data_IF_501254681848
#
_entry.id   IF_501254681848
#
_cell.length_a   1.000
_cell.length_b   1.000
_cell.length_c   1.000
_cell.angle_alpha   90.00
_cell.angle_beta   90.00
_cell.angle_gamma   90.00
#
_symmetry.space_group_name_H-M   'P 1'
#
loop_
_entity.id
_entity.type
_entity.pdbx_description
1 polymer ?
#
# COMPACT_ATOMS: atom_id res chain seq x y z
N UNK A 1 7.41 6.32 13.72
CA UNK A 1 8.19 6.94 12.74
C UNK A 1 7.03 8.61 12.51
N UNK A 2 8.36 9.17 11.56
CA UNK A 2 7.54 10.56 11.64
C UNK A 2 7.56 11.86 12.28
N UNK A 3 6.90 13.18 12.43
CA UNK A 3 7.24 13.74 13.62
C UNK A 3 6.52 13.77 14.89
N UNK A 4 5.95 12.77 14.84
CA UNK A 4 4.76 12.74 16.22
C UNK A 4 5.73 12.05 16.93
N UNK A 5 6.90 10.83 16.66
CA UNK A 5 7.64 10.15 17.14
C UNK A 5 8.81 11.01 18.14
N UNK A 6 9.37 11.58 17.77
CA UNK A 6 9.98 12.66 17.89
C UNK A 6 10.05 12.66 19.70
N UNK A 7 8.74 13.45 19.93
CA UNK A 7 8.83 13.91 21.70
C UNK A 7 8.57 12.21 22.54
N UNK A 8 8.05 11.46 22.35
CA UNK A 8 8.17 10.39 23.33
C UNK A 8 9.11 9.58 23.67
N UNK A 9 9.94 9.67 22.23
CA UNK A 9 10.87 8.79 22.32
C UNK A 9 12.55 9.69 23.00
N UNK A 10 12.49 10.63 22.96
CA UNK A 10 13.04 11.64 23.64
C UNK A 10 12.34 11.20 25.31
N UNK A 11 11.25 11.68 25.19
CA UNK A 11 11.00 11.67 26.43
C UNK A 11 11.64 9.79 27.58
N UNK A 12 11.50 9.46 26.80
CA UNK A 12 11.56 7.33 27.11
C UNK A 12 13.12 7.37 27.38
N UNK A 13 14.05 8.29 26.36
CA UNK A 13 15.09 8.31 26.72
C UNK A 13 15.48 8.98 27.93
N UNK A 14 15.23 10.14 28.35
CA UNK A 14 15.29 10.63 29.74
C UNK A 14 14.87 10.06 30.62
N UNK A 15 13.90 9.40 30.62
CA UNK A 15 13.51 8.47 31.77
C UNK A 15 13.98 6.79 31.59
N UNK A 16 15.27 6.96 30.71
CA UNK A 16 16.08 5.78 30.79
C UNK A 16 15.55 4.38 30.40
N UNK A 17 14.35 4.88 29.87
CA UNK A 17 13.40 3.71 29.04
C UNK A 17 14.26 3.01 27.78
N UNK A 18 14.15 1.61 27.49
CA UNK A 18 14.81 1.18 26.29
C UNK A 18 13.56 1.34 25.54
N UNK A 19 14.18 1.94 23.68
CA UNK A 19 14.16 2.46 22.60
C UNK A 19 14.59 1.13 21.40
N UNK A 20 13.14 1.23 21.04
CA UNK A 20 13.09 0.53 19.62
C UNK A 20 12.38 1.07 18.31
N UNK A 21 13.53 0.97 17.73
CA UNK A 21 12.82 1.95 16.41
C UNK A 21 12.64 0.62 15.04
N UNK A 22 11.12 0.69 14.56
CA UNK A 22 11.01 0.30 12.89
C UNK A 22 10.87 1.06 11.75
N UNK A 23 11.54 1.10 10.80
CA UNK A 23 11.56 1.69 9.67
C UNK A 23 11.21 0.89 8.74
N UNK A 24 9.75 0.89 8.19
CA UNK A 24 8.86 0.39 7.69
C UNK A 24 9.41 0.64 5.57
N UNK A 25 10.22 1.93 5.44
CA UNK A 25 10.20 1.95 4.19
C UNK A 25 11.80 1.72 3.75
N UNK A 26 12.09 1.27 2.13
CA UNK A 26 13.35 1.19 1.93
C UNK A 26 14.58 2.07 2.18
N UNK A 27 13.95 3.80 2.67
CA UNK A 27 14.43 4.67 2.96
C UNK A 27 14.32 5.36 4.31
N UNK A 28 15.52 5.40 5.60
CA UNK A 28 15.44 5.82 6.58
C UNK A 28 14.72 7.01 6.89
N UNK A 29 13.50 7.14 7.15
CA UNK A 29 12.74 9.10 7.65
C UNK A 29 13.82 9.38 8.28
N UNK A 30 13.76 11.26 8.12
CA UNK A 30 14.45 11.95 9.03
C UNK A 30 14.16 11.94 10.65
N UNK A 31 13.21 11.51 11.39
CA UNK A 31 13.13 11.51 12.01
C UNK A 31 13.43 10.25 12.83
N UNK A 32 13.45 8.87 11.70
CA UNK A 32 14.17 7.66 12.49
C UNK A 32 15.62 7.78 12.35
N UNK A 33 16.31 8.49 11.39
CA UNK A 33 17.31 8.79 11.14
C UNK A 33 18.06 9.75 12.57
N UNK A 34 17.52 10.71 12.84
CA UNK A 34 17.98 11.15 13.78
C UNK A 34 17.50 10.37 15.25
N UNK A 35 16.76 9.45 15.44
CA UNK A 35 16.08 9.16 16.75
C UNK A 35 17.02 7.43 16.83
N UNK A 36 17.28 7.04 15.73
CA UNK A 36 18.52 5.60 15.87
C UNK A 36 19.77 5.67 16.73
N UNK A 37 20.53 7.03 16.65
CA UNK A 37 21.26 7.31 17.39
C UNK A 37 21.19 7.37 19.02
N UNK A 38 20.00 7.42 19.17
CA UNK A 38 19.54 6.91 20.80
C UNK A 38 18.74 5.66 21.06
N UNK A 39 18.91 4.90 19.90
CA UNK A 39 18.20 3.62 20.01
C UNK A 39 18.83 2.82 20.35
N UNK A 40 18.09 1.10 21.47
CA UNK A 40 18.55 0.23 21.69
C UNK A 40 18.20 -1.07 21.12
N UNK A 41 17.44 -0.49 20.21
CA UNK A 41 17.29 -1.50 18.92
C UNK A 41 16.54 -0.94 17.46
N UNK A 42 17.27 -1.28 16.30
CA UNK A 42 17.00 -0.87 15.09
C UNK A 42 16.05 -1.99 14.20
N UNK A 43 15.07 -1.99 13.65
CA UNK A 43 14.74 -3.03 13.17
C UNK A 43 14.13 -2.54 11.30
N UNK A 44 14.06 -3.06 10.11
CA UNK A 44 13.35 -3.08 9.49
C UNK A 44 13.22 -3.53 8.40
N UNK A 45 11.79 -3.19 7.89
CA UNK A 45 10.96 -3.63 7.06
C UNK A 45 11.35 -4.45 5.84
N UNK A 46 12.08 -3.89 5.25
CA UNK A 46 13.05 -4.46 3.64
C UNK A 46 14.45 -4.71 4.15
N UNK A 47 15.02 -5.78 3.54
CA UNK A 47 16.62 -6.42 3.25
C UNK A 47 17.13 -4.97 3.28
N UNK A 48 17.28 -4.38 1.56
CA UNK A 48 18.39 -3.05 1.45
C UNK A 48 17.82 -1.66 1.71
N UNK A 49 16.82 -1.41 3.40
CA UNK A 49 16.96 -0.07 3.85
C UNK A 49 17.64 0.89 3.75
N UNK A 50 18.26 1.61 3.47
CA UNK A 50 18.88 2.47 2.96
C UNK A 50 19.23 3.68 4.24
N UNK A 51 20.48 3.65 5.67
CA UNK A 51 20.16 3.77 6.68
C UNK A 51 21.37 5.31 6.21
N UNK A 52 21.40 6.48 6.58
CA UNK A 52 22.43 7.30 6.17
C UNK A 52 23.18 7.68 7.57
N UNK A 53 22.96 7.31 8.64
CA UNK A 53 23.68 7.00 9.99
C UNK A 53 25.06 6.35 9.39
N UNK A 54 26.31 6.82 9.75
CA UNK A 54 27.49 6.22 9.82
C UNK A 54 27.96 5.98 11.46
N UNK A 55 26.88 5.70 11.98
CA UNK A 55 27.09 5.13 13.21
C UNK A 55 26.99 3.42 13.24
N UNK A 56 27.80 3.08 13.87
CA UNK A 56 27.52 1.51 14.01
C UNK A 56 26.14 0.77 14.87
N UNK A 57 24.96 1.09 14.44
CA UNK A 57 24.09 0.64 15.07
C UNK A 57 24.16 -0.63 15.89
N UNK A 58 24.29 -0.98 16.69
CA UNK A 58 24.49 -2.24 17.93
C UNK A 58 23.30 -2.98 17.71
N UNK A 59 22.68 -3.73 17.03
CA UNK A 59 21.63 -4.45 16.94
C UNK A 59 20.53 -4.32 16.07
N UNK A 60 21.22 -4.09 14.60
CA UNK A 60 19.95 -3.92 13.67
C UNK A 60 19.40 -5.09 12.61
N UNK A 61 18.14 -5.49 12.74
CA UNK A 61 17.92 -6.47 12.12
C UNK A 61 17.14 -6.29 10.92
N UNK A 62 17.02 -7.54 10.13
CA UNK A 62 15.58 -7.42 8.91
C UNK A 62 14.66 -7.87 9.51
N UNK A 63 13.52 -7.75 9.96
CA UNK A 63 12.42 -8.24 10.41
C UNK A 63 11.15 -8.60 9.20
N UNK A 64 11.12 -7.71 8.71
CA UNK A 64 9.73 -7.25 7.63
C UNK A 64 9.09 -5.98 8.36
N UNK A 65 7.86 -5.83 7.22
CA UNK A 65 6.88 -5.19 7.72
C UNK A 65 6.16 -6.07 8.62
N UNK A 66 4.73 -5.98 9.59
CA UNK A 66 3.93 -6.51 10.32
C UNK A 66 2.74 -6.08 8.87
N UNK A 67 1.85 -7.31 9.10
CA UNK A 67 0.49 -6.95 7.76
C UNK A 67 -0.19 -7.54 8.46
N UNK A 68 -1.50 -7.11 8.23
CA UNK A 68 -2.93 -7.71 9.08
C UNK A 68 -2.93 -9.03 9.24
N UNK A 69 -3.90 -9.68 9.93
CA UNK A 69 -3.85 -11.56 10.39
C UNK A 69 -4.55 -11.55 9.23
N UNK A 70 -5.83 -10.53 9.14
CA UNK A 70 -6.41 -11.11 7.49
C UNK A 70 -5.83 -11.41 6.47
N UNK A 71 -4.44 -10.81 6.03
CA UNK A 71 -4.24 -10.98 4.85
C UNK A 71 -3.32 -12.68 5.05
N UNK A 72 -2.85 -12.51 6.40
CA UNK A 72 -1.86 -13.68 6.09
C UNK A 72 -2.84 -14.97 6.23
N UNK A 73 -4.26 -15.09 6.30
CA UNK A 73 -5.00 -16.27 5.95
C UNK A 73 -4.85 -16.55 4.04
N UNK A 74 -4.36 -15.54 3.62
CA UNK A 74 -4.03 -15.80 1.74
C UNK A 74 -2.92 -16.19 1.29
N UNK A 75 -2.30 -16.34 2.55
CA UNK A 75 -0.64 -16.69 2.47
C UNK A 75 -0.30 -18.27 1.17
N UNK A 76 -1.23 -19.41 1.35
CA UNK A 76 -1.15 -20.50 0.84
C UNK A 76 -2.05 -20.65 -0.18
N UNK A 77 -3.24 -19.55 -0.33
CA UNK A 77 -4.29 -19.82 -1.09
C UNK A 77 -3.57 -19.63 -2.84
N UNK A 78 -4.09 -20.63 -3.48
CA UNK A 78 -3.71 -20.33 -5.10
C UNK A 78 -4.82 -19.45 -5.73
N UNK A 79 -4.06 -18.51 -6.44
CA UNK A 79 -4.91 -17.29 -7.30
C UNK A 79 -5.79 -18.54 -8.44
N UNK A 80 -6.81 -18.60 -8.74
CA UNK A 80 -6.92 -18.71 -9.57
C UNK A 80 -7.29 -18.18 -11.01
N UNK A 81 -6.58 -17.73 -12.18
CA UNK A 81 -6.99 -16.74 -13.00
C UNK A 81 -8.22 -17.29 -14.27
N UNK A 82 -9.42 -16.17 -14.66
CA UNK A 82 -10.27 -16.52 -15.38
C UNK A 82 -9.61 -15.71 -16.50
N UNK A 83 -9.21 -16.77 -17.67
CA UNK A 83 -8.53 -16.40 -19.15
C UNK A 83 -9.31 -15.61 -19.97
N UNK A 84 -11.08 -15.36 -18.96
CA UNK A 84 -11.48 -14.50 -20.42
C UNK A 84 -11.83 -12.70 -19.70
N UNK A 85 -11.92 -12.92 -18.66
CA UNK A 85 -11.68 -11.64 -18.10
C UNK A 85 -10.53 -11.35 -17.07
N UNK A 86 -10.29 -9.84 -17.15
CA UNK A 86 -9.28 -9.26 -16.63
C UNK A 86 -9.52 -8.65 -15.23
N UNK A 87 -9.42 -8.65 -14.28
CA UNK A 87 -10.21 -8.45 -12.93
C UNK A 87 -9.15 -7.31 -12.66
N UNK A 88 -9.30 -6.05 -12.26
CA UNK A 88 -8.42 -4.81 -11.83
C UNK A 88 -8.53 -4.25 -10.81
N UNK A 89 -7.97 -3.91 -9.80
CA UNK A 89 -8.23 -3.30 -8.87
C UNK A 89 -7.76 -2.19 -8.57
N UNK A 90 -7.73 -0.76 -8.30
CA UNK A 90 -7.27 0.48 -8.39
C UNK A 90 -7.65 1.17 -6.64
N UNK A 91 -6.44 1.26 -6.03
CA UNK A 91 -6.68 1.73 -4.45
C UNK A 91 -5.43 3.06 -4.73
N UNK A 92 -5.83 4.11 -3.67
CA UNK A 92 -4.62 4.77 -3.51
C UNK A 92 -4.51 5.59 -2.19
N UNK A 93 -5.45 4.94 -1.49
CA UNK A 93 -5.72 5.80 -0.45
C UNK A 93 -6.43 7.42 -0.33
N UNK A 94 -6.86 8.24 0.39
CA UNK A 94 -7.33 9.55 0.44
C UNK A 94 -6.69 10.42 -0.17
N UNK A 95 -5.55 10.27 -0.54
CA UNK A 95 -4.44 11.82 -0.80
C UNK A 95 -4.08 11.44 -2.28
N UNK A 96 -4.24 9.96 -3.05
CA UNK A 96 -3.83 9.19 -4.28
C UNK A 96 -5.37 9.38 -5.10
N UNK A 97 -6.60 8.88 -4.51
CA UNK A 97 -7.93 8.77 -5.35
C UNK A 97 -7.88 9.48 -6.68
N UNK A 98 -8.30 10.93 -6.19
CA UNK A 98 -8.44 12.00 -7.29
C UNK A 98 -7.18 11.52 -8.98
N UNK A 99 -6.35 11.74 -8.61
CA UNK A 99 -4.94 11.41 -9.25
C UNK A 99 -5.20 9.88 -10.19
N UNK A 100 -5.53 9.19 -9.30
CA UNK A 100 -5.82 7.77 -9.81
C UNK A 100 -7.43 7.71 -10.79
N UNK A 101 -8.28 8.57 -10.35
CA UNK A 101 -9.78 8.39 -11.23
C UNK A 101 -9.26 9.16 -12.24
N UNK A 102 -8.37 10.31 -12.45
CA UNK A 102 -7.93 11.28 -14.06
C UNK A 102 -7.02 10.03 -14.69
N UNK A 103 -5.91 9.67 -14.24
CA UNK A 103 -4.91 8.60 -14.67
C UNK A 103 -5.68 7.07 -15.85
N UNK A 104 -6.56 6.70 -14.76
CA UNK A 104 -7.47 5.30 -15.23
C UNK A 104 -8.37 5.78 -16.63
N UNK A 105 -8.95 6.96 -16.04
CA UNK A 105 -10.21 6.72 -17.21
C UNK A 105 -8.84 7.42 -18.69
N UNK A 106 -7.93 8.49 -18.69
CA UNK A 106 -7.15 9.12 -19.48
C UNK A 106 -6.57 7.94 -20.11
N UNK A 107 -5.35 6.57 -19.62
CA UNK A 107 -5.41 5.18 -19.67
C UNK A 107 -6.30 4.42 -20.98
N UNK A 108 -7.78 4.11 -19.99
CA UNK A 108 -8.63 3.62 -20.38
C UNK A 108 -8.74 3.71 -22.04
N UNK A 109 -8.74 5.48 -22.15
CA UNK A 109 -9.48 6.21 -23.90
C UNK A 109 -8.44 5.48 -24.65
N UNK A 110 -6.94 4.70 -23.94
CA UNK A 110 -6.08 4.52 -25.42
C UNK A 110 -6.06 2.79 -25.53
N UNK A 111 -7.03 2.38 -25.18
CA UNK A 111 -7.09 0.81 -24.87
C UNK A 111 -8.43 0.94 -26.32
N UNK A 112 -8.16 -0.20 -27.14
CA UNK A 112 -9.46 -0.75 -28.23
C UNK A 112 -10.90 -1.50 -26.98
N UNK A 113 -12.03 -0.59 -27.76
CA UNK A 113 -12.93 -0.89 -27.42
C UNK A 113 -13.31 -2.60 -27.03
N UNK A 114 -12.70 -3.52 -28.13
CA UNK A 114 -13.10 -4.66 -27.91
C UNK A 114 -12.40 -5.62 -26.33
N UNK A 115 -11.11 -4.54 -25.71
CA UNK A 115 -10.79 -4.93 -24.65
C UNK A 115 -11.84 -4.65 -23.09
N UNK A 116 -12.44 -3.78 -23.80
CA UNK A 116 -13.76 -3.29 -22.13
C UNK A 116 -14.46 -4.29 -22.23
N UNK A 117 -15.24 -5.20 -23.03
CA UNK A 117 -16.07 -5.83 -22.87
C UNK A 117 -15.68 -6.88 -21.28
N UNK A 118 -13.86 -7.27 -21.56
CA UNK A 118 -13.08 -8.45 -20.73
C UNK A 118 -12.60 -7.74 -19.80
N UNK A 119 -13.14 -6.20 -19.61
CA UNK A 119 -12.58 -5.61 -17.75
C UNK A 119 -13.58 -5.97 -17.02
N UNK A 120 -13.02 -6.42 -15.67
CA UNK A 120 -13.57 -5.72 -14.48
C UNK A 120 -13.09 -4.94 -13.47
N UNK A 121 -12.99 -3.68 -13.23
CA UNK A 121 -12.71 -2.50 -12.65
C UNK A 121 -13.27 -2.17 -11.18
N UNK A 122 -12.70 -2.89 -10.13
CA UNK A 122 -12.54 -2.69 -9.02
C UNK A 122 -11.83 -1.13 -8.71
N UNK A 123 -12.37 -0.10 -8.50
CA UNK A 123 -11.77 1.46 -7.99
C UNK A 123 -12.09 2.00 -7.03
N UNK A 124 -11.46 2.39 -5.70
CA UNK A 124 -11.66 3.27 -4.33
C UNK A 124 -11.50 4.36 -5.29
N UNK A 125 -12.39 5.24 -4.79
CA UNK A 125 -12.14 6.62 -5.01
C UNK A 125 -12.77 7.73 -4.08
N UNK A 126 -12.63 8.68 -4.19
CA UNK A 126 -13.32 10.13 -3.49
C UNK A 126 -14.93 10.00 -3.88
N UNK A 127 -15.84 9.99 -3.15
CA UNK A 127 -17.06 10.50 -2.57
C UNK A 127 -17.51 11.06 -3.84
N UNK A 128 -17.08 12.23 -4.33
CA UNK A 128 -17.41 13.10 -5.56
C UNK A 128 -17.08 12.56 -6.75
N UNK A 129 -16.35 11.51 -7.26
CA UNK A 129 -15.68 11.04 -8.03
C UNK A 129 -16.60 9.72 -8.68
N UNK A 130 -17.06 8.97 -7.25
CA UNK A 130 -18.41 7.78 -7.71
C UNK A 130 -19.10 8.09 -9.03
N UNK A 131 -20.29 9.07 -8.74
CA UNK A 131 -20.97 9.26 -9.79
C UNK A 131 -20.08 9.38 -11.23
N UNK A 132 -19.05 10.31 -11.47
CA UNK A 132 -18.47 10.35 -12.66
C UNK A 132 -18.08 8.94 -13.00
N UNK A 133 -17.18 8.21 -12.18
CA UNK A 133 -16.45 6.75 -12.72
C UNK A 133 -17.49 5.84 -13.40
N UNK A 134 -18.53 6.21 -12.34
CA UNK A 134 -20.48 4.80 -12.46
C UNK A 134 -20.97 4.94 -13.97
N UNK A 135 -20.40 6.52 -13.75
CA UNK A 135 -21.03 6.90 -15.41
C UNK A 135 -20.08 6.84 -16.69
N UNK A 136 -19.01 6.59 -16.54
CA UNK A 136 -17.81 6.87 -17.28
C UNK A 136 -18.03 4.95 -17.62
N UNK A 137 -17.78 4.03 -16.98
CA UNK A 137 -17.42 2.77 -16.83
C UNK A 137 -18.84 2.02 -17.65
N UNK A 138 -20.03 3.06 -17.38
CA UNK A 138 -21.05 1.83 -17.45
C UNK A 138 -21.29 2.38 -19.36
N UNK A 139 -20.86 3.66 -19.80
CA UNK A 139 -20.60 3.86 -21.04
C UNK A 139 -20.07 3.61 -21.76
N UNK A 140 -18.92 2.97 -21.50
CA UNK A 140 -18.09 1.70 -22.25
C UNK A 140 -17.98 0.69 -21.95
N UNK A 141 -19.16 -0.05 -21.07
CA UNK A 141 -19.28 -1.40 -20.69
C UNK A 141 -18.51 -2.03 -20.40
N UNK A 142 -18.00 -1.15 -19.14
CA UNK A 142 -16.83 -1.54 -18.20
C UNK A 142 -17.90 -2.54 -17.30
N UNK A 143 -17.52 -3.75 -16.67
CA UNK A 143 -18.04 -4.23 -15.40
C UNK A 143 -17.43 -3.38 -14.60
N UNK A 144 -17.72 -2.49 -13.76
CA UNK A 144 -17.56 -2.37 -12.42
C UNK A 144 -18.01 -2.54 -11.29
N UNK A 145 -16.68 -2.09 -10.22
CA UNK A 145 -17.62 -1.51 -8.34
C UNK A 145 -16.47 -0.32 -8.02
N UNK A 146 -17.62 0.70 -8.05
CA UNK A 146 -16.99 1.97 -7.38
C UNK A 146 -17.23 2.66 -5.95
N UNK A 147 -16.40 2.16 -5.45
CA UNK A 147 -17.01 2.82 -4.01
C UNK A 147 -15.43 3.91 -3.12
N UNK A 148 -15.98 4.63 -2.01
CA UNK A 148 -15.34 5.60 -1.66
C UNK A 148 -14.08 4.77 -0.23
N UNK A 149 -14.81 3.58 0.21
CA UNK A 149 -13.98 2.81 1.07
C UNK A 149 -14.20 1.38 0.44
N UNK A 150 -13.51 0.28 1.14
CA UNK A 150 -13.72 -1.15 0.73
C UNK A 150 -13.11 -2.12 2.25
N UNK A 151 -14.16 -2.74 3.04
CA UNK A 151 -14.17 -3.06 4.16
C UNK A 151 -12.60 -4.19 3.83
N UNK A 152 -13.41 -5.06 2.83
CA UNK A 152 -12.57 -6.57 2.63
C UNK A 152 -11.23 -6.34 1.40
N UNK A 153 -10.46 -5.35 1.47
CA UNK A 153 -9.30 -5.45 0.28
C UNK A 153 -8.49 -6.42 0.19
N UNK A 154 -8.09 -7.29 1.00
CA UNK A 154 -7.71 -8.32 1.27
C UNK A 154 -8.18 -9.39 -0.04
N UNK A 155 -9.47 -9.58 0.30
CA UNK A 155 -10.17 -10.63 -1.07
C UNK A 155 -9.85 -9.82 -1.97
N UNK A 156 -10.52 -8.90 -2.32
CA UNK A 156 -10.15 -7.60 -3.77
C UNK A 156 -9.05 -8.11 -4.24
N UNK A 157 -7.82 -7.66 -3.08
CA UNK A 157 -6.50 -8.04 -3.73
C UNK A 157 -6.05 -9.74 -4.48
N UNK A 158 -6.52 -10.31 -3.90
CA UNK A 158 -6.50 -11.96 -4.54
C UNK A 158 -7.40 -12.17 -5.59
N UNK A 159 -8.55 -11.52 -5.58
CA UNK A 159 -9.57 -11.53 -6.69
C UNK A 159 -9.23 -11.11 -8.01
N UNK A 160 -7.85 -10.11 -8.04
CA UNK A 160 -7.41 -9.48 -8.94
C UNK A 160 -6.65 -10.05 -9.83
N UNK A 161 -6.53 -9.48 -11.27
CA UNK A 161 -5.01 -9.98 -12.03
C UNK A 161 -3.65 -9.01 -12.13
N UNK A 162 -4.74 -8.08 -11.53
CA UNK A 162 -3.76 -6.41 -12.00
C UNK A 162 -4.39 -5.33 -10.63
N UNK A 163 -3.50 -5.54 -9.90
CA UNK A 163 -3.83 -4.25 -8.79
C UNK A 163 -2.68 -2.80 -9.39
N UNK A 164 -3.18 -1.47 -9.26
CA UNK A 164 -2.84 -0.77 -9.43
C UNK A 164 -3.05 0.31 -7.93
N UNK A 165 -1.62 0.48 -7.88
CA UNK A 165 -2.00 1.43 -6.25
C UNK A 165 -0.67 2.54 -6.30
N UNK A 166 -0.73 3.11 -5.01
CA UNK A 166 0.37 3.75 -4.48
C UNK A 166 1.45 2.56 -3.76
N UNK A 167 2.62 2.97 -4.13
CA UNK A 167 3.83 2.23 -3.58
C UNK A 167 3.86 2.23 -1.66
N UNK A 168 2.70 2.06 -0.98
CA UNK A 168 3.39 2.01 0.38
C UNK A 168 3.59 1.22 0.79
N UNK A 169 4.44 1.04 1.62
CA UNK A 169 5.46 -0.07 2.47
C UNK A 169 4.54 -1.32 3.20
N UNK A 170 3.30 -0.53 3.80
CA UNK A 170 2.51 -1.48 4.07
C UNK A 170 1.49 -2.41 2.30
N UNK A 171 1.44 -1.36 1.92
CA UNK A 171 0.38 -1.64 0.92
C UNK A 171 1.11 -3.06 0.12
N UNK A 172 2.58 -2.58 0.24
CA UNK A 172 3.38 -3.42 -0.86
C UNK A 172 3.66 -4.75 0.08
N UNK A 173 4.13 -4.98 0.84
CA UNK A 173 3.90 -6.02 2.50
C UNK A 173 2.92 -6.47 1.97
N UNK A 174 1.59 -6.29 2.15
CA UNK A 174 0.57 -7.08 1.94
C UNK A 174 0.22 -7.66 0.65
N UNK A 175 0.38 -7.21 -0.49
CA UNK A 175 0.34 -7.68 -1.87
C UNK A 175 1.25 -8.81 -1.84
N UNK A 176 2.88 -8.77 -1.57
CA UNK A 176 3.71 -9.51 -1.58
C UNK A 176 3.38 -11.36 -0.74
N UNK A 177 2.33 -11.02 0.07
CA UNK A 177 1.90 -12.23 0.37
C UNK A 177 0.71 -12.74 -0.58
N UNK A 178 -0.15 -11.94 -0.93
CA UNK A 178 -1.49 -11.96 -1.62
C UNK A 178 -0.48 -12.52 -3.02
#
# INVERSE_FOLDING_TARGET
GGYPSLSPLLASKLLGRKIIIHEQNTVFGRANNFLCSFADGVSNGFKNTRIKVHKNINNHNFLGNPVREEIVKYKDEKKIFDKRNINILIFGGSHGASFLTELITKSLSYLPSEIFQNLNIVQQCRKEDINFLTDYFSKNNVRHNVSDFFYDLPKLIMQSDIVISRAGASTLSEMAIC
#
